data_IF_333109533675
#
_entry.id   IF_333109533675
#
_cell.length_a   1.000
_cell.length_b   1.000
_cell.length_c   1.000
_cell.angle_alpha   90.00
_cell.angle_beta   90.00
_cell.angle_gamma   90.00
#
_symmetry.space_group_name_H-M   'P 1'
#
loop_
_entity.id
_entity.type
_entity.pdbx_description
1 polymer ?
#
# COMPACT_ATOMS: atom_id res chain seq x y z
N UNK A 1 11.86 21.39 -10.88
CA UNK A 1 11.10 20.14 -11.02
C UNK A 1 11.83 18.69 -10.79
N UNK A 2 12.80 19.28 -11.85
CA UNK A 2 13.94 18.39 -11.87
C UNK A 2 15.16 17.33 -10.23
N UNK A 3 14.64 18.02 -9.62
CA UNK A 3 15.65 17.49 -7.99
C UNK A 3 14.71 16.52 -7.88
N UNK A 4 13.35 16.03 -7.89
CA UNK A 4 12.45 14.95 -7.20
C UNK A 4 12.60 13.39 -7.43
N UNK A 5 13.19 14.31 -9.51
CA UNK A 5 13.02 12.67 -10.22
C UNK A 5 14.75 11.99 -10.01
N UNK A 6 15.42 13.47 -9.40
CA UNK A 6 16.59 12.95 -9.14
C UNK A 6 17.21 12.06 -7.45
N UNK A 7 15.84 12.52 -6.97
CA UNK A 7 15.95 11.69 -5.77
C UNK A 7 15.42 10.06 -5.55
N UNK A 8 14.19 9.61 -6.42
CA UNK A 8 13.91 9.10 -6.54
C UNK A 8 14.85 8.08 -7.60
N UNK A 9 14.91 8.55 -8.60
CA UNK A 9 16.26 7.30 -9.24
C UNK A 9 17.46 6.92 -8.16
N UNK A 10 17.73 7.91 -7.71
CA UNK A 10 18.91 7.40 -6.49
C UNK A 10 18.66 6.45 -5.50
N UNK A 11 17.24 6.33 -4.88
CA UNK A 11 16.66 5.91 -4.21
C UNK A 11 16.32 4.34 -4.48
N UNK A 12 15.90 4.39 -5.64
CA UNK A 12 15.83 3.02 -6.84
C UNK A 12 16.97 2.43 -7.06
N UNK A 13 18.17 3.09 -7.52
CA UNK A 13 19.32 2.53 -7.65
C UNK A 13 20.00 1.82 -6.81
N UNK A 14 19.94 2.48 -5.05
CA UNK A 14 20.27 1.99 -3.95
C UNK A 14 19.69 0.40 -3.46
N UNK A 15 18.04 0.78 -3.76
CA UNK A 15 17.33 -0.07 -3.94
C UNK A 15 17.80 -1.27 -4.33
N UNK A 16 18.26 -1.27 -5.87
CA UNK A 16 18.79 -2.12 -7.17
C UNK A 16 19.91 -2.76 -6.55
N UNK A 17 21.09 -2.14 -5.72
CA UNK A 17 22.29 -2.20 -5.54
C UNK A 17 22.13 -3.23 -4.16
N UNK A 18 21.22 -3.27 -3.14
CA UNK A 18 21.43 -3.71 -2.24
C UNK A 18 20.11 -4.83 -2.30
N UNK A 19 19.45 -4.96 -3.41
CA UNK A 19 19.05 -6.59 -3.77
C UNK A 19 19.87 -7.46 -4.34
N UNK A 20 21.01 -6.91 -4.79
CA UNK A 20 22.11 -7.40 -5.56
C UNK A 20 23.07 -8.37 -4.86
N UNK A 21 23.66 -7.09 -3.83
CA UNK A 21 24.45 -7.12 -2.89
C UNK A 21 24.45 -7.62 -1.00
N UNK A 22 23.26 -7.17 -0.62
CA UNK A 22 22.53 -7.29 0.44
C UNK A 22 21.40 -7.69 0.95
N UNK A 23 20.85 -9.25 0.49
CA UNK A 23 19.38 -9.78 0.24
C UNK A 23 18.80 -9.40 1.94
N UNK A 24 19.91 -9.43 3.11
CA UNK A 24 19.41 -9.14 4.36
C UNK A 24 18.74 -8.11 4.62
N UNK A 25 19.20 -7.01 4.14
CA UNK A 25 18.72 -5.45 4.62
C UNK A 25 16.89 -5.21 3.94
N UNK A 26 16.62 -5.97 2.87
CA UNK A 26 15.67 -5.59 2.62
C UNK A 26 14.40 -5.31 3.11
N UNK A 27 14.04 -6.07 4.56
CA UNK A 27 13.24 -5.85 5.43
C UNK A 27 13.02 -4.64 6.27
N UNK A 28 13.87 -4.37 6.33
CA UNK A 28 14.69 -2.32 7.32
C UNK A 28 14.09 -1.49 6.27
N UNK A 29 14.34 -1.74 5.49
CA UNK A 29 13.88 -0.64 4.00
C UNK A 29 12.74 -0.77 3.88
N UNK A 30 11.72 -1.54 3.57
CA UNK A 30 10.76 -2.40 3.04
C UNK A 30 9.85 -1.31 4.16
N UNK A 31 10.03 -1.89 5.09
CA UNK A 31 9.06 -1.43 6.64
C UNK A 31 9.47 0.10 6.52
N UNK A 32 10.58 1.34 6.45
CA UNK A 32 10.10 2.32 5.90
C UNK A 32 9.66 3.02 4.95
N UNK A 33 9.72 2.53 3.75
CA UNK A 33 9.14 2.91 2.52
C UNK A 33 7.41 2.70 2.62
N UNK A 34 7.37 1.41 3.15
CA UNK A 34 5.81 1.86 3.25
C UNK A 34 5.33 2.70 4.32
N UNK A 35 6.33 3.02 5.53
CA UNK A 35 5.64 4.21 6.62
C UNK A 35 5.55 5.10 5.95
N UNK A 36 7.08 5.80 4.59
CA UNK A 36 6.69 6.84 4.28
C UNK A 36 5.44 6.81 3.34
N UNK A 37 5.19 6.02 2.30
CA UNK A 37 4.43 6.31 1.36
C UNK A 37 2.93 6.12 2.56
N UNK A 38 2.46 5.25 3.33
CA UNK A 38 1.45 5.80 4.23
C UNK A 38 1.06 7.00 5.23
N UNK A 39 1.73 7.10 5.34
CA UNK A 39 2.49 8.81 5.71
C UNK A 39 1.86 9.86 4.81
N UNK A 40 2.24 9.68 3.86
CA UNK A 40 1.51 10.63 2.57
C UNK A 40 -0.12 10.24 2.14
N UNK A 41 -0.35 9.05 2.53
CA UNK A 41 -1.27 8.43 1.87
C UNK A 41 -2.33 9.10 2.66
N UNK A 42 -1.95 8.66 4.36
CA UNK A 42 -2.42 9.44 5.84
C UNK A 42 -2.91 10.60 5.62
N UNK A 43 -2.23 11.92 5.19
CA UNK A 43 -1.97 13.60 5.15
C UNK A 43 -2.91 13.58 3.99
N UNK A 44 -3.17 12.92 3.00
CA UNK A 44 -3.68 13.27 1.62
C UNK A 44 -5.59 12.60 1.83
N UNK A 45 -5.11 11.83 2.79
CA UNK A 45 -7.12 11.52 2.83
C UNK A 45 -7.29 12.02 4.75
N UNK A 46 -6.69 12.75 4.85
CA UNK A 46 -7.09 13.60 5.73
C UNK A 46 -6.96 12.95 7.60
N UNK A 47 -6.31 11.56 7.27
CA UNK A 47 -5.79 11.60 8.94
C UNK A 47 -6.99 10.59 9.30
N UNK A 48 -7.64 9.53 8.92
CA UNK A 48 -8.80 9.36 10.12
C UNK A 48 -9.00 7.88 9.15
N UNK A 49 -10.18 7.50 9.84
CA UNK A 49 -10.61 5.74 9.24
C UNK A 49 -10.79 5.80 8.05
N UNK A 50 -11.04 6.67 6.98
CA UNK A 50 -11.50 6.59 5.83
C UNK A 50 -9.88 6.32 5.35
N UNK A 51 -9.06 6.97 5.55
CA UNK A 51 -6.90 6.71 5.07
C UNK A 51 -6.72 5.44 5.77
N UNK A 52 -7.13 5.10 6.80
CA UNK A 52 -6.76 3.60 6.87
C UNK A 52 -7.65 2.25 5.96
N UNK A 53 -9.00 2.65 5.55
CA UNK A 53 -9.54 1.92 5.07
C UNK A 53 -8.70 1.42 3.49
N UNK A 54 -8.53 2.92 2.95
CA UNK A 54 -8.04 3.22 1.53
C UNK A 54 -6.61 2.50 1.52
N UNK A 55 -6.11 2.28 2.38
CA UNK A 55 -4.42 1.96 2.10
C UNK A 55 -5.14 0.50 2.29
N UNK A 56 -5.16 -0.25 3.50
CA UNK A 56 -5.25 -1.97 3.82
C UNK A 56 -6.58 -2.09 2.30
N UNK A 57 -7.46 -1.74 2.02
CA UNK A 57 -8.06 -1.96 0.53
C UNK A 57 -6.98 -2.23 -0.42
N UNK A 58 -6.53 -1.05 -0.79
CA UNK A 58 -5.12 -1.31 -1.65
C UNK A 58 -4.30 -2.11 -1.95
N UNK A 59 -3.82 -2.03 -0.61
CA UNK A 59 -2.72 -3.35 -0.08
C UNK A 59 -3.41 -4.42 -0.15
N UNK A 60 -4.74 -4.97 0.00
CA UNK A 60 -5.13 -6.26 0.01
C UNK A 60 -5.84 -6.31 -1.78
N UNK A 61 -6.07 -5.74 -1.46
CA UNK A 61 -6.08 -5.81 -3.03
C UNK A 61 -5.13 -6.20 -4.06
N UNK A 62 -4.00 -5.08 -4.27
CA UNK A 62 -2.95 -5.31 -4.88
C UNK A 62 -2.12 -6.97 -4.46
N UNK A 63 -2.02 -7.18 -3.03
CA UNK A 63 -1.23 -8.54 -2.66
C UNK A 63 -2.35 -9.77 -3.74
N UNK A 64 -3.81 -9.47 -3.38
CA UNK A 64 -4.39 -10.37 -4.14
C UNK A 64 -4.17 -10.91 -5.44
N UNK A 65 -3.78 -9.70 -6.35
CA UNK A 65 -3.71 -9.70 -7.71
C UNK A 65 -2.48 -10.01 -8.18
N UNK A 66 -1.61 -9.72 -7.17
CA UNK A 66 0.10 -10.48 -7.45
C UNK A 66 -0.28 -11.59 -7.69
N UNK A 67 -0.47 -12.24 -6.22
CA UNK A 67 -1.00 -13.64 -5.61
C UNK A 67 -1.27 -14.39 -6.41
N UNK A 68 -2.38 -13.21 -7.63
CA UNK A 68 -3.72 -14.57 -8.42
C UNK A 68 -2.66 -14.68 -9.73
N UNK A 69 -1.57 -13.58 -9.96
CA UNK A 69 -0.68 -13.58 -11.31
C UNK A 69 0.34 -14.88 -11.30
N UNK A 70 0.34 -14.55 -9.92
CA UNK A 70 1.49 -15.68 -9.67
C UNK A 70 1.27 -16.96 -9.52
N UNK A 71 -0.03 -17.11 -9.28
CA UNK A 71 -0.51 -18.88 -9.25
C UNK A 71 -0.67 -19.18 -10.39
N UNK A 72 -1.02 -18.13 -11.35
CA UNK A 72 -1.79 -18.47 -13.10
C UNK A 72 0.10 -18.60 -13.44
N UNK A 73 0.82 -18.49 -12.81
CA UNK A 73 2.49 -18.82 -13.32
C UNK A 73 2.82 -19.90 -13.78
N UNK A 74 2.74 -20.89 -14.86
CA UNK A 74 3.52 -22.07 -14.80
C UNK A 74 5.07 -22.55 -14.74
N UNK A 75 5.80 -21.45 -14.42
CA UNK A 75 7.10 -21.42 -13.87
C UNK A 75 7.40 -20.11 -13.68
N UNK A 76 8.37 -19.77 -12.22
CA UNK A 76 9.19 -19.06 -12.33
C UNK A 76 9.84 -18.19 -13.52
N UNK A 77 10.34 -19.38 -13.79
CA UNK A 77 11.50 -18.88 -14.40
C UNK A 77 11.41 -18.40 -16.11
N UNK A 78 10.14 -18.84 -16.67
CA UNK A 78 9.39 -18.41 -17.94
C UNK A 78 8.93 -17.49 -17.42
N UNK A 79 8.10 -16.77 -16.68
CA UNK A 79 7.57 -15.59 -16.05
C UNK A 79 8.60 -14.23 -16.61
N UNK A 80 9.68 -14.64 -15.76
CA UNK A 80 10.85 -13.51 -16.03
C UNK A 80 11.78 -13.46 -17.68
N UNK A 81 11.46 -14.42 -18.52
CA UNK A 81 11.82 -14.14 -19.77
C UNK A 81 10.94 -13.70 -20.75
N UNK A 82 9.54 -14.13 -20.85
CA UNK A 82 8.90 -13.77 -21.65
C UNK A 82 7.33 -12.83 -21.38
N UNK A 83 7.57 -13.24 -19.72
CA UNK A 83 5.79 -13.09 -19.37
C UNK A 83 6.30 -11.22 -18.93
N UNK A 84 7.28 -10.92 -18.04
CA UNK A 84 7.47 -9.93 -17.64
C UNK A 84 6.96 -8.57 -17.68
N UNK A 85 7.26 -7.52 -19.58
CA UNK A 85 6.33 -7.03 -20.05
C UNK A 85 5.46 -7.22 -20.00
N UNK A 86 4.37 -8.20 -20.22
CA UNK A 86 3.16 -8.03 -20.16
C UNK A 86 2.23 -8.30 -18.66
N UNK A 87 3.23 -8.84 -17.51
CA UNK A 87 2.86 -8.59 -16.42
C UNK A 87 2.91 -7.43 -15.89
N UNK A 88 3.89 -6.80 -16.12
CA UNK A 88 4.25 -5.29 -15.42
C UNK A 88 2.93 -4.38 -16.20
N UNK A 89 2.60 -4.44 -17.48
CA UNK A 89 1.48 -3.45 -17.71
C UNK A 89 0.31 -3.69 -17.44
N UNK A 90 -0.36 -5.66 -17.18
CA UNK A 90 -1.37 -5.67 -16.33
C UNK A 90 -1.46 -5.24 -14.89
N UNK A 91 -0.21 -5.70 -14.42
CA UNK A 91 -0.09 -5.30 -12.74
C UNK A 91 -0.18 -3.79 -12.85
N UNK A 92 0.53 -3.19 -13.77
CA UNK A 92 0.03 -1.25 -13.58
C UNK A 92 -0.94 -0.97 -13.96
N UNK A 93 -2.11 -1.62 -14.88
CA UNK A 93 -3.45 -1.16 -15.64
C UNK A 93 -4.19 -1.94 -13.61
N UNK A 94 -4.23 -3.02 -13.73
CA UNK A 94 -4.82 -3.23 -11.78
C UNK A 94 -4.75 -2.88 -11.12
N UNK A 95 -3.20 -2.36 -11.06
CA UNK A 95 -3.05 -1.17 -9.83
C UNK A 95 -3.95 0.19 -9.92
N UNK A 96 -3.98 0.90 -10.88
CA UNK A 96 -4.92 1.94 -11.17
C UNK A 96 -6.31 1.68 -10.63
N UNK A 97 -6.30 0.59 -11.17
CA UNK A 97 -8.06 -0.32 -10.95
C UNK A 97 -8.39 -0.48 -9.49
N UNK A 98 -7.47 -0.55 -8.57
CA UNK A 98 -7.30 -0.92 -7.51
C UNK A 98 -7.06 0.44 -6.28
N UNK A 99 -6.04 1.35 -6.69
CA UNK A 99 -6.41 2.58 -6.64
C UNK A 99 -8.01 3.46 -6.80
N UNK A 100 -8.55 2.92 -7.58
CA UNK A 100 -10.29 3.42 -7.45
C UNK A 100 -10.75 2.75 -6.39
N UNK A 101 -11.14 1.23 -6.83
CA UNK A 101 -11.53 0.39 -5.98
C UNK A 101 -11.59 0.80 -4.24
N UNK A 102 -10.02 1.17 -4.03
CA UNK A 102 -10.24 1.28 -2.73
C UNK A 102 -10.45 2.48 -2.22
N UNK A 103 -10.46 3.25 -3.23
CA UNK A 103 -11.13 4.95 -2.49
C UNK A 103 -13.31 4.96 -2.09
N UNK A 104 -13.46 3.74 -3.06
CA UNK A 104 -15.04 3.23 -2.37
C UNK A 104 -14.83 2.19 -1.59
N UNK A 105 -14.07 1.56 -0.88
CA UNK A 105 -13.73 0.98 0.48
C UNK A 105 -14.93 0.80 0.83
N UNK A 106 -15.50 1.77 1.66
CA UNK A 106 -16.55 2.26 2.46
C UNK A 106 -17.61 1.32 1.79
N UNK A 107 -18.38 1.54 0.49
CA UNK A 107 -19.30 0.77 -0.38
C UNK A 107 -19.17 -0.88 -0.38
N UNK A 108 -18.01 -1.19 -0.52
CA UNK A 108 -17.46 -2.25 -0.50
C UNK A 108 -17.72 -3.26 1.02
N UNK A 109 -18.07 -2.51 1.71
CA UNK A 109 -18.09 -3.34 2.98
C UNK A 109 -19.75 -3.13 3.76
N UNK A 110 -20.71 -1.79 2.94
CA UNK A 110 -21.73 -1.71 3.08
C UNK A 110 -22.70 -3.10 2.43
N UNK A 111 -22.47 -2.81 0.97
CA UNK A 111 -22.51 -4.64 0.45
C UNK A 111 -22.22 -5.71 0.84
N UNK A 112 -21.37 -6.29 1.26
CA UNK A 112 -21.06 -6.98 2.06
C UNK A 112 -21.83 -7.78 2.65
N UNK A 113 -22.75 -7.13 3.54
CA UNK A 113 -23.50 -6.98 5.02
C UNK A 113 -24.65 -6.48 5.13
N UNK A 114 -25.78 -5.86 4.33
CA UNK A 114 -27.19 -4.83 5.03
C UNK A 114 -28.04 -5.45 5.99
N UNK A 115 -28.36 -4.98 7.21
CA UNK A 115 -27.79 -4.12 7.30
C UNK A 115 -26.31 -3.25 7.99
N UNK A 116 -25.81 -4.93 8.85
CA UNK A 116 -24.76 -5.16 9.88
C UNK A 116 -23.80 -3.92 9.41
N UNK A 117 -23.25 -3.86 7.98
CA UNK A 117 -22.20 -3.38 7.41
C UNK A 117 -21.78 -2.06 7.44
N UNK A 118 -23.68 -1.38 7.45
CA UNK A 118 -23.89 0.31 7.87
C UNK A 118 -23.65 0.30 9.78
N UNK A 119 -23.88 -0.37 10.12
CA UNK A 119 -23.78 -0.01 11.85
C UNK A 119 -22.17 -0.47 12.32
N UNK A 120 -21.62 -1.32 11.57
CA UNK A 120 -19.90 -1.69 11.85
C UNK A 120 -18.95 -0.44 11.37
N UNK A 121 -19.69 -0.19 10.18
CA UNK A 121 -18.89 1.23 9.74
C UNK A 121 -18.99 2.37 10.33
N UNK A 122 -20.24 2.82 10.46
CA UNK A 122 -21.20 3.49 11.83
C UNK A 122 -19.81 3.37 12.88
N UNK A 123 -19.75 2.59 13.84
CA UNK A 123 -19.39 2.25 15.01
C UNK A 123 -17.41 2.76 14.87
N UNK A 124 -17.03 1.83 13.33
CA UNK A 124 -15.43 1.78 13.43
C UNK A 124 -15.60 3.72 13.04
N UNK A 125 -16.02 4.11 12.04
CA UNK A 125 -15.84 6.06 12.26
C UNK A 125 -15.57 6.52 13.86
N UNK A 126 -16.81 5.97 14.37
CA UNK A 126 -16.60 6.55 15.95
C UNK A 126 -15.65 6.26 17.00
N UNK A 127 -15.11 5.13 16.94
CA UNK A 127 -14.42 3.96 18.04
C UNK A 127 -12.72 4.13 17.28
N UNK A 128 -12.60 4.61 15.74
CA UNK A 128 -11.44 4.72 15.39
C UNK A 128 -10.66 5.87 15.71
N UNK A 129 -11.24 7.01 15.73
CA UNK A 129 -10.05 8.32 16.14
C UNK A 129 -10.01 8.16 18.03
N UNK A 130 -11.00 7.42 18.59
CA UNK A 130 -10.56 7.22 20.10
C UNK A 130 -9.72 6.19 20.54
N UNK A 131 -9.48 5.28 19.50
CA UNK A 131 -8.26 3.92 19.93
C UNK A 131 -7.19 4.15 19.07
N UNK A 132 -7.61 4.28 17.75
CA UNK A 132 -6.44 3.65 16.53
C UNK A 132 -5.45 5.00 15.67
N UNK A 133 -6.10 6.19 15.83
CA UNK A 133 -5.96 7.16 15.24
C UNK A 133 -4.74 7.95 15.93
N UNK A 134 -4.62 8.21 17.24
CA UNK A 134 -3.32 8.37 18.15
C UNK A 134 -2.13 7.26 18.19
N UNK A 135 -2.47 6.33 18.27
CA UNK A 135 -1.28 5.28 18.12
C UNK A 135 -0.59 5.30 16.67
N UNK A 136 -1.46 5.32 15.32
CA UNK A 136 -1.00 5.06 14.24
C UNK A 136 -0.43 6.51 13.64
N UNK A 137 -0.87 7.85 14.60
CA UNK A 137 -0.06 8.95 14.21
C UNK A 137 0.97 9.05 14.68
N UNK A 138 1.48 8.50 16.19
CA UNK A 138 2.68 8.20 16.53
C UNK A 138 3.42 7.35 15.92
N UNK A 139 2.81 6.21 15.58
CA UNK A 139 3.89 5.17 14.98
C UNK A 139 4.47 6.34 13.26
N UNK A 140 3.61 6.79 12.94
CA UNK A 140 3.79 7.29 11.28
C UNK A 140 5.22 8.96 11.77
N UNK A 141 4.53 9.84 12.43
CA UNK A 141 5.10 10.70 12.89
C UNK A 141 6.26 11.18 14.06
N UNK A 142 6.17 9.74 14.93
CA UNK A 142 6.78 9.90 16.24
C UNK A 142 8.06 9.89 16.07
N UNK A 143 9.09 10.41 15.35
CA UNK A 143 10.53 9.87 15.25
C UNK A 143 11.26 11.18 14.82
N UNK A 144 10.10 12.75 14.33
CA UNK A 144 10.48 13.94 13.75
C UNK A 144 10.96 14.71 15.26
N UNK A 145 11.04 13.86 16.68
CA UNK A 145 11.23 14.65 18.03
C UNK A 145 12.26 13.93 19.17
N UNK A 146 13.40 13.77 17.98
CA UNK A 146 14.54 13.11 18.82
C UNK A 146 15.57 13.81 17.92
N UNK A 147 15.83 15.05 18.21
CA UNK A 147 16.60 15.90 18.43
C UNK A 147 17.04 16.44 19.69
#
# INVERSE_FOLDING_TARGET
MTQRVGDGARALGDLSDDLVNRPGVLPGKAHGWFRTWFGKVWQVRGGGLYALGYALTFVYLEVTTVLGDLAAAESVGQFFTSEIVEFVFRFLSDSIINLVKSLIWPIHFLQMSPPWGAIGLGLAFVIFPMLLKKPIERWLFGQDTAE
#
